data_IF_844469384788
#
_entry.id   IF_844469384788
#
_cell.length_a   1.000
_cell.length_b   1.000
_cell.length_c   1.000
_cell.angle_alpha   90.00
_cell.angle_beta   90.00
_cell.angle_gamma   90.00
#
_symmetry.space_group_name_H-M   'P 1'
#
loop_
_entity.id
_entity.type
_entity.pdbx_description
1 polymer ?
#
# COMPACT_ATOMS: atom_id res chain seq x y z
N UNK A 1 -11.31 -14.98 -17.30
CA UNK A 1 -11.06 -13.59 -16.89
C UNK A 1 -9.29 -13.15 -17.46
N UNK A 2 -9.16 -12.92 -18.88
CA UNK A 2 -7.17 -13.08 -18.75
C UNK A 2 -7.20 -12.07 -18.18
N UNK A 3 -5.95 -12.85 -17.04
CA UNK A 3 -5.03 -12.00 -16.46
C UNK A 3 -4.29 -11.19 -17.01
N UNK A 4 -4.29 -10.27 -17.86
CA UNK A 4 -2.70 -9.64 -18.43
C UNK A 4 -1.80 -9.44 -17.40
N UNK A 5 -0.83 -9.99 -17.27
CA UNK A 5 0.49 -9.90 -16.37
C UNK A 5 0.95 -8.76 -16.33
N UNK A 6 1.39 -8.37 -14.86
CA UNK A 6 1.93 -6.91 -14.50
C UNK A 6 3.31 -6.79 -14.94
N UNK A 7 3.34 -5.46 -16.01
CA UNK A 7 4.94 -5.55 -16.17
C UNK A 7 5.22 -4.45 -15.54
N UNK A 8 6.79 -4.85 -14.97
CA UNK A 8 7.41 -3.55 -14.40
C UNK A 8 8.38 -3.12 -15.37
N UNK A 9 7.47 -1.46 -15.77
CA UNK A 9 8.25 -0.67 -16.54
C UNK A 9 9.27 0.11 -16.25
N UNK A 10 9.61 0.45 -14.80
CA UNK A 10 10.70 1.16 -14.10
C UNK A 10 11.04 0.69 -12.53
N UNK A 11 12.25 0.83 -12.41
CA UNK A 11 12.34 0.74 -10.91
C UNK A 11 13.41 1.62 -10.50
N UNK A 12 13.07 2.42 -9.38
CA UNK A 12 14.20 3.49 -8.56
C UNK A 12 13.99 3.28 -7.35
N UNK A 13 15.37 3.32 -6.54
CA UNK A 13 15.69 2.96 -4.98
C UNK A 13 16.59 4.36 -4.72
N UNK A 14 16.17 4.63 -3.12
CA UNK A 14 17.13 5.97 -2.55
C UNK A 14 17.82 5.37 -1.03
N UNK A 15 18.34 6.18 -0.84
CA UNK A 15 19.50 5.64 0.12
C UNK A 15 18.63 5.60 1.45
N UNK A 16 18.90 4.77 2.69
CA UNK A 16 17.86 4.58 4.09
C UNK A 16 18.16 6.45 4.29
N UNK A 17 18.65 7.07 4.53
CA UNK A 17 18.60 8.41 5.13
C UNK A 17 17.63 9.29 4.32
N UNK A 18 16.99 9.11 3.24
CA UNK A 18 16.47 9.45 1.62
C UNK A 18 16.65 10.64 1.39
N UNK A 19 18.56 10.59 1.43
CA UNK A 19 19.55 11.78 0.85
C UNK A 19 19.47 12.15 -0.69
N UNK A 20 18.81 10.80 -1.39
CA UNK A 20 18.42 10.97 -2.94
C UNK A 20 17.35 11.09 -3.37
N UNK A 21 15.97 10.98 -2.56
CA UNK A 21 14.80 10.52 -2.52
C UNK A 21 14.10 11.24 -3.52
N UNK A 22 14.52 12.45 -4.01
CA UNK A 22 14.02 13.62 -4.83
C UNK A 22 14.38 13.16 -6.20
N UNK A 23 15.61 13.11 -6.20
CA UNK A 23 16.14 12.52 -7.42
C UNK A 23 15.20 11.57 -8.12
N UNK A 24 15.39 10.34 -7.32
CA UNK A 24 14.68 9.21 -7.26
C UNK A 24 13.24 9.02 -7.87
N UNK A 25 12.81 10.04 -6.98
CA UNK A 25 11.12 10.63 -7.49
C UNK A 25 11.25 10.69 -8.66
N UNK A 26 11.46 12.16 -8.93
CA UNK A 26 11.98 12.92 -10.29
C UNK A 26 12.20 11.80 -11.66
N UNK A 27 13.26 10.93 -11.07
CA UNK A 27 13.59 10.50 -12.57
C UNK A 27 12.46 8.85 -12.69
N UNK A 28 11.98 8.49 -11.77
CA UNK A 28 10.88 7.40 -11.95
C UNK A 28 9.44 7.59 -12.67
N UNK A 29 9.21 9.30 -12.31
CA UNK A 29 8.21 9.99 -12.50
C UNK A 29 8.52 10.80 -14.45
N UNK A 30 9.62 10.62 -15.01
CA UNK A 30 10.33 11.35 -15.58
C UNK A 30 9.65 12.92 -15.35
N UNK A 31 10.08 13.10 -14.33
CA UNK A 31 9.61 14.50 -14.49
C UNK A 31 10.12 16.06 -15.15
N UNK A 32 11.18 15.68 -15.15
CA UNK A 32 11.78 16.33 -16.85
C UNK A 32 11.99 16.76 -17.72
N UNK A 33 11.57 15.41 -18.80
CA UNK A 33 11.08 15.06 -19.70
C UNK A 33 9.30 15.38 -19.62
N UNK A 34 8.26 14.83 -18.96
CA UNK A 34 7.32 15.62 -18.79
C UNK A 34 7.16 17.32 -18.21
N UNK A 35 7.46 17.80 -17.75
CA UNK A 35 7.83 19.52 -17.82
C UNK A 35 8.35 20.13 -18.96
N UNK A 36 9.21 19.36 -19.46
CA UNK A 36 9.59 19.81 -21.01
C UNK A 36 8.45 19.65 -22.12
N UNK A 37 7.72 18.10 -22.03
CA UNK A 37 6.59 18.37 -22.89
C UNK A 37 5.66 19.25 -23.04
N UNK A 38 5.28 19.41 -21.73
CA UNK A 38 4.35 20.77 -21.59
C UNK A 38 4.88 21.89 -21.69
N UNK A 39 5.98 22.31 -21.40
CA UNK A 39 6.47 23.89 -22.11
C UNK A 39 6.45 23.89 -23.69
N UNK A 40 6.97 22.66 -24.19
CA UNK A 40 6.45 22.58 -25.95
C UNK A 40 5.16 22.63 -26.14
N UNK A 41 4.24 21.97 -25.35
CA UNK A 41 2.83 22.13 -25.49
C UNK A 41 1.96 23.78 -25.93
N UNK A 42 2.70 24.40 -24.20
CA UNK A 42 2.66 25.76 -24.43
C UNK A 42 3.11 27.15 -25.50
N UNK A 43 3.80 26.48 -25.80
CA UNK A 43 4.94 27.33 -26.79
C UNK A 43 3.87 27.16 -27.91
N UNK A 44 3.76 26.07 -28.44
CA UNK A 44 3.05 25.32 -29.44
C UNK A 44 1.39 26.21 -30.06
N UNK A 45 0.37 26.29 -28.32
CA UNK A 45 -0.52 26.79 -28.31
C UNK A 45 -0.48 28.15 -28.42
N UNK A 46 0.28 29.11 -27.90
CA UNK A 46 0.70 30.41 -27.40
C UNK A 46 0.94 31.05 -29.19
N UNK A 47 1.76 30.08 -30.23
CA UNK A 47 1.95 30.59 -31.26
C UNK A 47 0.55 30.96 -32.38
N UNK A 48 -0.42 29.52 -32.16
CA UNK A 48 -1.48 29.82 -32.69
C UNK A 48 -2.46 31.09 -32.80
N UNK A 49 -2.23 31.78 -32.04
CA UNK A 49 -3.09 33.35 -31.40
C UNK A 49 -4.53 32.82 -31.45
N UNK A 50 -5.56 31.85 -31.80
CA UNK A 50 -6.79 31.45 -32.21
C UNK A 50 -7.53 31.51 -30.38
N UNK A 51 -8.63 31.47 -30.38
CA UNK A 51 -9.40 31.70 -28.75
C UNK A 51 -9.29 30.34 -28.50
N UNK A 52 -9.70 29.20 -29.05
CA UNK A 52 -9.04 27.60 -28.68
C UNK A 52 -7.92 27.29 -27.88
N UNK A 53 -6.82 27.92 -29.10
CA UNK A 53 -5.50 27.91 -28.06
C UNK A 53 -5.38 28.69 -26.72
N UNK A 54 -5.48 29.93 -26.75
CA UNK A 54 -5.99 30.72 -25.09
C UNK A 54 -6.67 29.85 -24.39
N UNK A 55 -7.46 29.46 -24.61
CA UNK A 55 -8.59 28.77 -23.61
C UNK A 55 -7.72 27.36 -22.99
N UNK A 56 -7.15 26.91 -23.97
CA UNK A 56 -6.01 25.54 -23.92
C UNK A 56 -5.15 26.28 -22.73
N UNK A 57 -4.46 27.08 -23.83
CA UNK A 57 -3.30 27.72 -22.57
C UNK A 57 -3.10 27.80 -21.07
N UNK A 58 -4.47 28.85 -20.71
CA UNK A 58 -4.57 29.21 -19.45
C UNK A 58 -5.03 28.38 -18.72
N UNK A 59 -5.86 26.76 -19.14
CA UNK A 59 -5.70 25.77 -18.00
C UNK A 59 -4.23 24.72 -18.16
N UNK A 60 -3.76 24.74 -19.38
CA UNK A 60 -2.03 24.40 -18.41
C UNK A 60 -1.56 25.30 -17.96
N UNK A 61 -1.42 26.57 -18.32
CA UNK A 61 -0.59 26.99 -17.20
C UNK A 61 -0.47 26.60 -15.44
N UNK A 62 -1.54 25.58 -15.29
CA UNK A 62 -1.76 25.27 -13.59
C UNK A 62 -1.58 24.17 -13.50
N UNK A 63 -0.61 23.14 -14.38
CA UNK A 63 0.25 22.54 -14.48
C UNK A 63 1.99 22.76 -14.16
N UNK A 64 2.47 21.96 -13.74
CA UNK A 64 4.42 21.96 -14.08
C UNK A 64 4.53 21.36 -14.86
N UNK A 65 4.22 20.01 -15.27
CA UNK A 65 3.95 19.06 -16.22
C UNK A 65 2.90 18.31 -16.47
N UNK A 66 3.19 17.59 -18.02
CA UNK A 66 2.08 16.90 -18.53
C UNK A 66 1.53 15.44 -17.20
N UNK A 67 0.24 15.20 -17.58
CA UNK A 67 -0.06 13.98 -16.90
C UNK A 67 0.01 12.83 -17.69
N UNK A 68 1.05 12.64 -18.31
CA UNK A 68 1.21 11.56 -19.63
C UNK A 68 2.26 10.76 -18.83
N UNK A 69 1.83 9.83 -18.07
CA UNK A 69 2.57 8.32 -17.92
C UNK A 69 2.98 7.02 -18.43
N UNK A 70 3.74 6.74 -18.28
CA UNK A 70 4.29 5.80 -19.20
C UNK A 70 3.69 4.16 -17.70
N UNK A 71 3.66 4.36 -16.71
CA UNK A 71 3.14 3.50 -15.98
C UNK A 71 1.63 3.86 -14.97
N UNK A 72 1.07 3.10 -14.75
CA UNK A 72 -0.95 3.13 -14.03
C UNK A 72 -0.68 2.90 -12.68
N UNK A 73 0.51 2.18 -12.28
CA UNK A 73 0.58 1.98 -10.98
C UNK A 73 1.83 2.31 -10.39
N UNK A 74 2.20 2.70 -8.93
CA UNK A 74 3.22 2.43 -7.92
C UNK A 74 2.91 1.91 -6.68
N UNK A 75 4.19 1.11 -7.10
CA UNK A 75 4.27 0.26 -5.63
C UNK A 75 5.50 1.12 -4.61
N UNK A 76 5.30 1.70 -3.72
CA UNK A 76 5.83 2.39 -2.40
C UNK A 76 6.12 1.11 -1.43
N UNK A 77 7.29 0.36 -1.56
CA UNK A 77 7.96 -0.55 -1.08
C UNK A 77 8.56 0.27 0.12
N UNK A 78 8.33 0.84 1.58
CA UNK A 78 8.60 1.84 2.26
C UNK A 78 7.62 1.31 3.57
N UNK A 79 8.20 2.23 4.85
CA UNK A 79 7.49 1.94 6.43
C UNK A 79 8.14 2.90 6.55
N UNK A 80 7.37 2.63 7.91
CA UNK A 80 7.62 4.11 9.17
C UNK A 80 7.27 5.44 8.85
N UNK A 81 8.07 6.13 9.25
CA UNK A 81 8.14 7.66 9.37
C UNK A 81 8.92 7.66 7.51
N UNK A 82 9.93 6.79 7.35
CA UNK A 82 10.32 7.07 5.49
C UNK A 82 8.83 7.28 4.26
N UNK A 83 8.08 6.21 4.66
CA UNK A 83 6.58 6.01 3.95
C UNK A 83 6.24 7.91 4.18
N UNK A 84 5.88 8.11 5.24
CA UNK A 84 5.30 9.57 5.62
C UNK A 84 5.85 10.81 5.04
N UNK A 85 7.16 10.65 4.79
CA UNK A 85 8.50 11.52 3.97
C UNK A 85 8.31 10.79 2.47
N UNK A 86 7.95 9.86 1.91
CA UNK A 86 8.33 9.88 0.59
C UNK A 86 7.27 10.13 -0.29
N UNK A 87 5.75 9.30 0.68
CA UNK A 87 4.61 9.69 -0.14
C UNK A 87 3.74 10.78 -0.35
N UNK A 88 4.18 11.69 0.16
CA UNK A 88 4.06 13.58 -0.13
C UNK A 88 4.66 13.91 -1.47
N UNK A 89 5.87 13.60 -1.85
CA UNK A 89 6.57 13.84 -2.51
C UNK A 89 6.37 13.14 -4.26
N UNK A 90 5.72 12.31 -3.88
CA UNK A 90 4.71 11.63 -5.23
C UNK A 90 4.06 13.15 -5.95
N UNK A 91 2.89 13.42 -5.45
CA UNK A 91 2.15 14.27 -5.83
C UNK A 91 3.06 15.89 -6.36
N UNK A 92 3.63 16.00 -5.11
CA UNK A 92 4.89 17.19 -5.22
C UNK A 92 5.90 17.31 -6.75
N UNK A 93 5.51 16.38 -6.97
CA UNK A 93 6.53 16.12 -8.47
C UNK A 93 5.38 15.63 -9.76
N UNK A 94 3.98 15.88 -9.09
CA UNK A 94 3.06 15.79 -10.41
C UNK A 94 2.80 14.41 -10.44
N UNK A 95 2.89 13.36 -9.58
CA UNK A 95 2.67 12.14 -9.96
C UNK A 95 1.47 12.01 -9.55
N UNK A 96 0.16 12.00 -9.83
CA UNK A 96 -1.10 12.72 -9.79
C UNK A 96 -1.92 11.33 -8.67
N UNK A 97 -2.41 10.89 -7.86
CA UNK A 97 -2.47 9.75 -7.30
C UNK A 97 -3.89 9.27 -8.05
N UNK A 98 -5.02 10.13 -8.55
CA UNK A 98 -6.46 10.22 -9.23
C UNK A 98 -5.94 9.37 -10.79
N UNK A 99 -4.73 9.79 -11.06
CA UNK A 99 -4.38 8.74 -11.84
C UNK A 99 -3.56 7.43 -12.19
N UNK A 100 -2.66 7.88 -11.23
CA UNK A 100 -1.41 6.70 -10.93
C UNK A 100 -1.80 5.94 -9.70
N UNK A 101 -2.50 4.89 -9.87
CA UNK A 101 -2.95 4.37 -8.30
C UNK A 101 -1.58 3.93 -7.94
N UNK A 102 -1.47 4.41 -6.10
CA UNK A 102 -0.35 4.15 -5.34
C UNK A 102 -0.92 3.15 -4.30
N UNK A 103 0.42 2.00 -4.44
CA UNK A 103 0.33 0.92 -4.13
C UNK A 103 1.61 0.62 -2.94
N UNK A 104 0.85 0.08 -1.48
CA UNK A 104 1.86 -0.22 -0.62
C UNK A 104 1.81 -1.63 -0.36
N UNK A 105 2.70 -2.29 0.22
CA UNK A 105 2.37 -3.51 1.13
C UNK A 105 2.15 -3.43 2.50
N UNK A 106 1.91 -4.94 3.17
CA UNK A 106 1.15 -5.10 4.40
C UNK A 106 1.69 -4.49 5.22
N UNK A 107 2.66 -3.69 5.74
CA UNK A 107 3.41 -2.44 6.72
C UNK A 107 2.35 -1.42 6.12
N UNK A 108 1.62 -1.13 5.63
CA UNK A 108 1.12 0.03 5.22
C UNK A 108 -0.72 -0.21 6.25
N UNK A 109 -0.46 -1.05 7.18
CA UNK A 109 -1.63 -1.19 7.73
C UNK A 109 -1.21 -0.46 9.24
N UNK A 110 -1.63 0.87 9.23
CA UNK A 110 -1.41 1.23 10.24
C UNK A 110 -2.45 2.67 10.11
N UNK A 111 -2.88 2.90 11.45
CA UNK A 111 -3.96 4.18 11.21
C UNK A 111 -2.89 5.52 11.02
N UNK A 112 -1.58 5.68 11.44
CA UNK A 112 -0.68 6.62 10.96
C UNK A 112 -1.07 6.90 9.44
N UNK A 113 -0.84 6.32 9.03
CA UNK A 113 -0.64 6.13 7.29
C UNK A 113 -2.11 6.49 7.02
N UNK A 114 -3.09 6.07 7.09
CA UNK A 114 -4.46 6.10 6.98
C UNK A 114 -4.93 7.77 7.00
N UNK A 115 -4.14 8.90 7.59
CA UNK A 115 -4.71 10.02 7.81
C UNK A 115 -4.05 10.58 6.56
N UNK A 116 -2.88 10.47 6.28
CA UNK A 116 -1.79 10.89 5.60
C UNK A 116 -2.14 11.22 3.83
N UNK A 117 -2.99 12.65 3.32
CA UNK A 117 -3.39 12.96 2.25
C UNK A 117 -2.96 12.34 0.94
N UNK A 118 -1.66 12.26 0.82
CA UNK A 118 -1.02 11.69 -0.38
C UNK A 118 -1.17 10.49 -0.73
N UNK A 119 -1.68 9.61 0.61
CA UNK A 119 -1.93 8.11 0.54
C UNK A 119 -3.74 7.74 0.33
N UNK A 120 -4.10 8.53 0.59
CA UNK A 120 -5.50 8.74 0.18
C UNK A 120 -6.33 7.74 -1.36
N UNK A 121 -6.51 6.82 -1.42
CA UNK A 121 -7.23 6.05 -2.40
C UNK A 121 -6.13 5.26 -2.84
N UNK A 122 -4.82 4.90 -2.14
CA UNK A 122 -3.65 3.95 -2.01
C UNK A 122 -4.46 2.78 -1.66
N UNK A 123 -3.93 1.33 -2.56
CA UNK A 123 -4.42 0.18 -1.99
C UNK A 123 -2.95 -0.93 -1.19
N UNK A 124 -3.51 -1.56 -0.61
CA UNK A 124 -2.14 -2.90 0.21
C UNK A 124 -3.10 -3.69 0.23
N UNK A 125 -2.20 -5.45 0.69
CA UNK A 125 -3.09 -6.30 0.72
C UNK A 125 -3.06 -6.37 2.46
N UNK A 126 -3.95 -6.46 2.98
CA UNK A 126 -3.69 -6.26 4.01
C UNK A 126 -5.31 -7.28 4.97
N UNK A 127 -5.45 -7.07 6.00
CA UNK A 127 -6.81 -7.87 6.54
C UNK A 127 -7.82 -7.10 7.65
N UNK A 128 -9.03 -7.02 7.03
CA UNK A 128 -9.96 -6.07 7.89
C UNK A 128 -10.27 -6.15 9.17
N UNK A 129 -9.98 -4.50 9.28
CA UNK A 129 -10.18 -4.18 10.75
C UNK A 129 -11.47 -4.62 11.71
N UNK A 130 -12.36 -5.45 11.12
CA UNK A 130 -13.86 -5.87 11.72
C UNK A 130 -13.58 -7.41 11.84
N UNK A 131 -12.01 -7.88 11.48
CA UNK A 131 -12.29 -8.83 12.06
C UNK A 131 -11.27 -9.11 13.60
N UNK A 132 -10.66 -8.76 13.90
CA UNK A 132 -10.35 -7.86 15.27
C UNK A 132 -10.76 -6.89 16.25
N UNK A 133 -11.91 -5.95 16.02
CA UNK A 133 -12.90 -5.08 16.23
C UNK A 133 -12.79 -5.44 17.86
N UNK A 134 -14.07 -7.10 18.23
CA UNK A 134 -13.59 -7.74 19.37
C UNK A 134 -12.36 -7.77 20.37
N UNK A 135 -11.30 -8.03 19.87
CA UNK A 135 -9.96 -8.17 20.61
C UNK A 135 -9.24 -6.81 21.01
N UNK A 136 -9.39 -5.92 19.74
CA UNK A 136 -9.29 -4.19 20.21
C UNK A 136 -9.77 -3.34 21.47
N UNK A 137 -11.56 -4.16 21.55
CA UNK A 137 -12.56 -3.68 22.14
C UNK A 137 -11.94 -4.01 23.44
N UNK A 138 -11.53 -5.66 23.55
CA UNK A 138 -11.53 -6.12 25.46
C UNK A 138 -10.32 -5.40 25.27
N UNK A 139 -9.17 -5.29 25.00
CA UNK A 139 -7.73 -5.04 24.87
C UNK A 139 -7.79 -3.45 25.57
N UNK A 140 -8.49 -2.56 25.17
CA UNK A 140 -8.55 -1.53 25.74
C UNK A 140 -9.50 -0.88 26.56
N UNK A 141 -10.35 -2.53 27.23
CA UNK A 141 -11.37 -2.10 28.10
C UNK A 141 -10.19 -2.54 29.82
N UNK A 142 -9.36 -3.51 29.00
CA UNK A 142 -8.81 -4.23 30.55
C UNK A 142 -7.51 -3.68 30.26
N UNK A 143 -6.79 -2.75 29.31
CA UNK A 143 -5.45 -2.02 30.11
C UNK A 143 -5.92 -0.65 29.40
N UNK A 144 -6.67 -0.31 28.83
CA UNK A 144 -6.85 1.43 28.90
C UNK A 144 -5.87 1.68 27.78
N UNK A 145 -5.43 1.06 27.09
CA UNK A 145 -4.04 1.27 26.00
C UNK A 145 -4.38 1.07 24.68
N UNK A 146 -3.77 1.13 23.65
CA UNK A 146 -3.87 0.68 22.56
C UNK A 146 -3.21 -0.51 21.87
N UNK A 147 -4.30 -1.22 21.05
CA UNK A 147 -3.58 -2.41 20.96
C UNK A 147 -3.04 -2.63 19.63
N UNK A 148 -1.65 -3.10 19.54
CA UNK A 148 -0.60 -2.80 18.63
C UNK A 148 -1.15 -3.58 17.66
N UNK A 149 -1.14 -3.38 16.47
CA UNK A 149 -1.22 -4.51 15.18
C UNK A 149 -0.30 -5.72 15.20
N UNK A 150 0.82 -5.77 15.42
CA UNK A 150 1.73 -6.88 15.47
C UNK A 150 1.28 -8.38 16.66
N UNK A 151 0.29 -7.53 17.76
CA UNK A 151 -0.41 -8.10 18.84
C UNK A 151 -1.09 -9.54 18.43
N UNK A 152 -1.33 -9.37 17.62
CA UNK A 152 -2.22 -10.33 16.69
C UNK A 152 -1.41 -12.06 16.35
N UNK A 153 -0.12 -11.46 16.01
CA UNK A 153 0.67 -12.57 15.54
C UNK A 153 1.29 -13.44 16.95
N UNK A 154 1.42 -12.87 18.19
CA UNK A 154 1.78 -14.07 19.32
C UNK A 154 0.12 -14.44 19.51
N UNK A 155 -0.97 -13.79 19.92
CA UNK A 155 -1.99 -14.38 20.30
C UNK A 155 -2.59 -15.51 19.32
N UNK A 156 -2.70 -15.22 18.02
CA UNK A 156 -2.84 -16.57 17.22
C UNK A 156 -1.97 -17.93 17.40
N UNK A 157 -0.77 -17.61 17.69
CA UNK A 157 0.11 -18.68 18.18
C UNK A 157 0.43 -19.12 19.39
N UNK A 158 -0.26 -18.63 20.43
CA UNK A 158 -0.85 -19.18 21.65
C UNK A 158 -1.87 -19.70 21.52
N UNK A 159 -3.05 -19.20 20.90
CA UNK A 159 -4.27 -19.98 20.28
C UNK A 159 -3.93 -21.21 20.03
N UNK A 160 -3.26 -21.37 18.90
CA UNK A 160 -2.61 -22.76 17.90
C UNK A 160 -1.94 -23.72 19.42
N UNK A 161 -0.66 -23.44 20.38
CA UNK A 161 -0.63 -23.73 21.28
C UNK A 161 -1.31 -24.47 21.94
N UNK A 162 -2.50 -23.35 22.43
CA UNK A 162 -3.25 -24.21 23.46
C UNK A 162 -4.16 -25.34 22.82
N UNK A 163 -4.51 -24.94 21.77
CA UNK A 163 -5.65 -26.47 20.94
C UNK A 163 -4.53 -27.40 20.58
N UNK A 164 -3.15 -27.44 20.14
CA UNK A 164 -2.36 -28.77 20.36
C UNK A 164 -2.61 -28.88 22.01
N UNK A 165 -1.78 -28.49 22.91
CA UNK A 165 -2.13 -29.07 24.15
C UNK A 165 -3.17 -29.66 24.59
N UNK A 166 -4.55 -29.04 24.49
CA UNK A 166 -5.84 -29.73 24.88
C UNK A 166 -6.63 -31.20 23.97
N UNK A 167 -5.69 -31.09 22.76
CA UNK A 167 -5.81 -32.62 21.76
C UNK A 167 -5.27 -33.10 22.27
N UNK A 168 -4.03 -33.14 22.62
CA UNK A 168 -2.96 -33.85 23.69
C UNK A 168 -2.24 -34.49 22.21
N UNK A 169 -2.33 -33.66 21.07
CA UNK A 169 -1.49 -34.37 19.97
C UNK A 169 0.00 -34.61 20.79
N UNK A 170 0.34 -35.45 19.92
CA UNK A 170 1.38 -36.17 19.84
C UNK A 170 2.70 -35.69 19.49
N UNK A 171 4.30 -35.40 19.24
CA UNK A 171 4.94 -34.62 18.35
C UNK A 171 4.45 -34.99 16.71
N UNK A 172 4.64 -36.31 16.37
CA UNK A 172 4.60 -36.86 15.07
C UNK A 172 3.10 -35.87 14.35
N UNK A 173 2.03 -36.50 15.46
CA UNK A 173 1.21 -35.46 15.03
C UNK A 173 0.54 -34.37 14.50
N UNK A 174 1.33 -33.76 15.42
CA UNK A 174 1.73 -31.84 15.02
C UNK A 174 2.63 -31.72 14.02
N UNK A 175 3.25 -32.57 13.84
CA UNK A 175 4.24 -32.46 12.62
C UNK A 175 3.11 -32.30 11.20
N UNK A 176 2.40 -33.49 11.13
CA UNK A 176 1.22 -33.50 10.08
C UNK A 176 0.49 -32.78 10.24
N UNK A 177 -0.01 -32.06 11.03
CA UNK A 177 -1.12 -31.49 11.48
C UNK A 177 -0.48 -29.79 10.55
N UNK A 178 0.36 -29.57 10.79
CA UNK A 178 1.27 -28.25 10.92
C UNK A 178 1.58 -27.91 8.74
N UNK A 179 2.38 -29.71 8.61
CA UNK A 179 2.51 -29.29 7.58
C UNK A 179 1.06 -29.85 6.43
N UNK A 180 -0.10 -30.41 6.64
CA UNK A 180 -0.91 -30.38 6.03
C UNK A 180 -1.38 -28.67 5.47
N UNK A 181 -1.16 -28.85 4.00
CA UNK A 181 -1.59 -27.80 3.21
C UNK A 181 -3.38 -27.31 3.11
N UNK A 182 -4.12 -28.65 3.54
CA UNK A 182 -5.65 -28.35 3.29
C UNK A 182 -6.02 -27.53 4.85
N UNK A 183 -4.97 -27.76 5.80
CA UNK A 183 -5.59 -27.24 7.05
C UNK A 183 -5.26 -25.76 7.37
N UNK A 184 -5.93 -25.12 7.44
CA UNK A 184 -6.49 -23.84 7.84
C UNK A 184 -6.23 -23.71 9.32
N UNK A 185 -6.42 -22.52 9.83
CA UNK A 185 -6.40 -22.33 11.68
C UNK A 185 -7.00 -21.24 11.46
N UNK A 186 -8.30 -20.77 11.93
CA UNK A 186 -9.01 -19.62 12.68
C UNK A 186 -8.14 -18.82 13.21
N UNK A 187 -7.36 -17.55 13.02
CA UNK A 187 -7.23 -16.65 14.01
C UNK A 187 -7.59 -15.34 13.82
N UNK A 188 -7.37 -14.68 14.92
CA UNK A 188 -8.54 -13.07 15.31
C UNK A 188 -7.77 -12.90 14.07
N UNK A 189 -6.67 -12.72 13.65
CA UNK A 189 -5.92 -11.63 12.01
C UNK A 189 -6.43 -12.38 10.68
N UNK A 190 -8.11 -13.32 10.74
CA UNK A 190 -8.35 -14.29 9.73
C UNK A 190 -7.60 -15.14 9.65
N UNK A 191 -7.60 -16.21 9.12
CA UNK A 191 -7.28 -17.95 8.81
C UNK A 191 -5.57 -17.82 8.21
N UNK A 192 -5.15 -18.66 8.91
CA UNK A 192 -3.48 -18.88 8.40
C UNK A 192 -3.31 -20.39 8.25
N UNK A 193 -2.32 -20.52 7.59
CA UNK A 193 -2.02 -21.95 7.14
C UNK A 193 -0.20 -22.12 7.49
N UNK A 194 0.39 -23.13 7.57
CA UNK A 194 1.51 -23.40 6.76
C UNK A 194 1.84 -23.96 5.65
N UNK A 195 3.09 -23.45 5.06
CA UNK A 195 3.54 -24.14 4.09
C UNK A 195 5.02 -23.63 3.84
N UNK A 196 5.63 -24.62 3.76
CA UNK A 196 6.95 -24.54 3.26
C UNK A 196 7.79 -23.76 4.64
N UNK A 197 7.28 -23.94 6.07
CA UNK A 197 8.22 -23.95 7.08
C UNK A 197 7.44 -22.52 7.57
N UNK A 198 6.46 -21.92 6.74
CA UNK A 198 6.17 -20.27 6.60
C UNK A 198 4.61 -20.57 7.32
N UNK A 199 4.20 -19.27 7.60
CA UNK A 199 2.94 -18.81 7.80
C UNK A 199 2.42 -18.12 6.95
N UNK A 200 1.64 -18.39 6.14
CA UNK A 200 0.65 -17.89 5.53
C UNK A 200 -0.68 -16.95 6.14
N UNK A 201 -0.73 -16.00 5.55
CA UNK A 201 -2.38 -15.74 5.56
C UNK A 201 -3.02 -15.34 4.09
N UNK A 202 -4.71 -15.73 4.30
CA UNK A 202 -5.38 -15.39 3.28
C UNK A 202 -5.54 -13.53 3.65
N UNK A 203 -5.13 -13.38 2.34
CA UNK A 203 -5.22 -11.34 2.61
C UNK A 203 -6.08 -10.63 1.55
N UNK A 204 -7.30 -9.77 2.16
CA UNK A 204 -7.66 -8.60 1.25
C UNK A 204 -7.09 -7.62 -0.06
N UNK A 205 -7.24 -7.31 -0.64
CA UNK A 205 -7.15 -5.68 -1.08
C UNK A 205 -7.69 -4.80 -0.07
N UNK A 206 -7.13 -4.04 0.25
CA UNK A 206 -7.54 -2.68 1.13
C UNK A 206 -7.10 -1.46 0.29
N UNK A 207 -8.21 -0.64 0.38
CA UNK A 207 -7.90 0.57 0.41
C UNK A 207 -8.36 1.96 1.57
N UNK A 208 -6.94 2.72 1.34
CA UNK A 208 -7.42 3.77 2.60
C UNK A 208 -8.12 5.10 2.11
N UNK A 209 -9.22 5.37 2.81
CA UNK A 209 -9.57 6.42 2.73
C UNK A 209 -10.09 6.99 4.08
N UNK A 210 -10.20 8.28 4.37
CA UNK A 210 -10.38 9.16 5.02
C UNK A 210 -10.17 8.74 6.91
N UNK A 211 -8.73 8.09 7.24
CA UNK A 211 -8.33 7.36 8.20
C UNK A 211 -8.93 5.92 8.56
N UNK A 212 -9.62 5.77 7.62
CA UNK A 212 -9.74 3.84 7.68
C UNK A 212 -9.53 3.24 6.36
N UNK A 213 -9.52 1.93 6.58
CA UNK A 213 -9.46 1.33 5.14
C UNK A 213 -10.02 0.02 5.22
N UNK A 214 -10.55 -0.27 3.98
CA UNK A 214 -11.98 -1.04 3.39
C UNK A 214 -11.70 -1.81 1.90
N UNK A 215 -12.04 -2.98 2.32
CA UNK A 215 -11.90 -4.19 1.11
C UNK A 215 -12.61 -3.61 -0.07
N UNK A 216 -11.42 -4.17 -1.14
CA UNK A 216 -12.02 -3.81 -2.65
C UNK A 216 -12.34 -4.99 -3.21
N UNK A 217 -13.24 -5.09 -3.94
CA UNK A 217 -13.64 -5.95 -4.91
C UNK A 217 -13.49 -6.07 -5.91
#
# INVERSE_FOLDING_TARGET
>A
MFESPAILVNRSSYKGELTNVRESIKELGKYELRKYELNRQKQILFSKKDEKSKKRLKKLERFKTTSDYDFTHILIADYGLNLLQVAPLLPYYDIDPNIVQFMGTGVIDDKTFFYEPSLQGAIFPGIPELNRINIINNYMEIYDDEFLRISTLPYDLMGLINFIYTKEYKLGDVIKLLNNPNKKFDGIDGNFYFKDNMIEKDLSILRINNGNSYVIN
#
